data_IF_250444567212
#
_entry.id   IF_250444567212
#
_cell.length_a   1.000
_cell.length_b   1.000
_cell.length_c   1.000
_cell.angle_alpha   90.00
_cell.angle_beta   90.00
_cell.angle_gamma   90.00
#
_symmetry.space_group_name_H-M   'P 1'
#
loop_
_entity.id
_entity.type
_entity.pdbx_description
1 polymer ?
#
# COMPACT_ATOMS: atom_id res chain seq x y z
N UNK A 1 7.30 18.31 -13.55
CA UNK A 1 7.52 18.17 -12.56
C UNK A 1 6.78 19.02 -11.22
N UNK A 2 5.66 18.79 -11.04
CA UNK A 2 4.86 19.66 -9.89
C UNK A 2 5.63 18.95 -8.83
N UNK A 3 6.20 19.31 -7.89
CA UNK A 3 5.89 19.32 -6.49
C UNK A 3 4.90 19.46 -5.57
N UNK A 4 4.16 18.40 -4.74
CA UNK A 4 4.19 18.50 -3.87
C UNK A 4 3.88 18.45 -2.64
N UNK A 5 3.60 19.13 -1.63
CA UNK A 5 3.27 19.17 0.21
C UNK A 5 3.08 18.35 -0.01
N UNK A 6 3.76 17.30 1.35
CA UNK A 6 3.01 16.58 1.95
C UNK A 6 1.37 16.62 2.72
N UNK A 7 1.66 17.81 3.62
CA UNK A 7 0.72 18.00 4.57
C UNK A 7 -0.62 18.12 3.50
N UNK A 8 -0.33 18.72 2.18
CA UNK A 8 -0.97 19.54 1.07
C UNK A 8 -1.37 18.19 0.11
N UNK A 9 -1.20 16.80 0.31
CA UNK A 9 -1.21 16.00 -0.59
C UNK A 9 -1.49 14.31 0.22
N UNK A 10 -2.35 13.74 -0.75
CA UNK A 10 -3.03 12.76 0.06
C UNK A 10 -1.38 12.07 -1.07
N UNK A 11 -0.71 11.00 -0.45
CA UNK A 11 0.09 10.15 -0.98
C UNK A 11 0.17 8.70 -0.52
N UNK A 12 0.04 7.28 -1.28
CA UNK A 12 -0.60 6.34 -0.91
C UNK A 12 0.75 5.36 -1.85
N UNK A 13 0.85 4.14 -1.66
CA UNK A 13 1.36 3.16 -2.79
C UNK A 13 0.80 1.65 -1.79
N UNK A 14 1.04 1.24 -2.94
CA UNK A 14 0.64 -0.62 -2.53
C UNK A 14 1.55 -1.23 -2.24
N UNK A 15 1.57 -2.46 -1.61
CA UNK A 15 2.94 -3.33 -1.04
C UNK A 15 2.06 -4.98 -0.88
N UNK A 16 2.94 -5.66 -1.79
CA UNK A 16 2.01 -6.89 -1.38
C UNK A 16 3.14 -7.56 -0.79
N UNK A 17 3.18 -8.06 0.46
CA UNK A 17 4.08 -8.57 1.09
C UNK A 17 3.80 -10.17 1.66
N UNK A 18 4.73 -11.31 1.31
CA UNK A 18 4.61 -12.50 1.48
C UNK A 18 5.10 -12.70 2.61
N UNK A 19 4.47 -13.51 3.81
CA UNK A 19 4.67 -13.50 5.05
C UNK A 19 4.50 -15.18 5.19
N UNK A 20 5.65 -16.00 6.25
CA UNK A 20 5.73 -16.88 5.88
C UNK A 20 4.90 -17.20 7.74
N UNK A 21 3.59 -18.48 7.28
CA UNK A 21 3.10 -18.41 8.29
C UNK A 21 2.54 -20.18 8.26
N UNK A 22 2.23 -20.85 8.94
CA UNK A 22 2.36 -22.19 9.38
C UNK A 22 0.88 -22.14 10.35
N UNK A 23 0.49 -23.39 10.59
CA UNK A 23 -1.07 -23.59 11.25
C UNK A 23 -0.63 -23.11 12.60
N UNK A 24 0.05 -23.15 13.07
CA UNK A 24 0.30 -22.47 14.35
C UNK A 24 0.32 -20.96 14.64
N UNK A 25 0.74 -20.34 13.98
CA UNK A 25 0.80 -18.93 13.99
C UNK A 25 0.08 -18.22 12.81
N UNK A 26 -0.67 -18.80 12.09
CA UNK A 26 -1.70 -18.35 11.02
C UNK A 26 -2.51 -17.52 11.51
N UNK A 27 -3.12 -17.89 12.49
CA UNK A 27 -4.06 -16.64 12.84
C UNK A 27 -3.76 -15.54 13.94
N UNK A 28 -2.20 -15.38 14.43
CA UNK A 28 -1.64 -14.19 14.91
C UNK A 28 -1.32 -13.57 13.78
N UNK A 29 -0.56 -14.03 12.76
CA UNK A 29 -0.43 -13.25 11.43
C UNK A 29 -1.56 -12.68 11.15
N UNK A 30 -2.84 -13.26 10.89
CA UNK A 30 -3.92 -12.51 10.35
C UNK A 30 -4.45 -11.51 11.27
N UNK A 31 -4.72 -11.43 12.64
CA UNK A 31 -4.90 -10.72 13.73
C UNK A 31 -4.32 -9.13 13.27
N UNK A 32 -2.72 -9.26 13.04
CA UNK A 32 -1.79 -8.34 12.96
C UNK A 32 -2.16 -7.95 11.42
N UNK A 33 -2.46 -8.59 10.54
CA UNK A 33 -3.06 -8.00 9.57
C UNK A 33 -4.35 -6.69 9.33
N UNK A 34 -5.03 -7.63 10.44
CA UNK A 34 -6.62 -6.62 10.32
C UNK A 34 -6.23 -5.27 11.14
N UNK A 35 -4.93 -5.31 12.21
CA UNK A 35 -4.83 -3.97 12.50
C UNK A 35 -3.91 -2.98 11.84
N UNK A 36 -3.79 -3.42 10.98
CA UNK A 36 -3.16 -2.69 9.72
C UNK A 36 -4.32 -2.46 8.62
N UNK A 37 -5.26 -2.91 8.26
CA UNK A 37 -6.18 -2.89 7.18
C UNK A 37 -5.36 -3.52 6.15
N UNK A 38 -4.19 -4.75 6.63
CA UNK A 38 -4.15 -5.58 4.89
C UNK A 38 -5.30 -6.55 4.74
N UNK A 39 -4.75 -6.76 3.30
CA UNK A 39 -5.75 -7.65 2.97
C UNK A 39 -5.08 -8.87 2.58
N UNK A 40 -5.89 -10.21 3.05
CA UNK A 40 -5.17 -11.32 2.78
C UNK A 40 -5.68 -11.53 1.18
N UNK A 41 -4.17 -11.75 0.10
CA UNK A 41 -4.97 -11.70 -1.19
C UNK A 41 -4.69 -13.40 -1.62
N UNK A 42 -3.59 -13.99 -0.99
CA UNK A 42 -3.48 -15.12 -1.28
C UNK A 42 -2.97 -16.43 0.08
N UNK A 43 -3.82 -17.61 0.05
CA UNK A 43 -3.17 -18.54 1.31
C UNK A 43 -2.76 -19.62 0.44
N UNK A 44 -1.54 -19.89 1.16
CA UNK A 44 -0.61 -21.08 0.94
C UNK A 44 -0.35 -22.50 2.69
N UNK A 45 -0.01 -23.40 2.22
CA UNK A 45 -0.03 -23.86 3.57
C UNK A 45 0.72 -23.46 4.75
N UNK A 46 2.17 -23.00 4.42
CA UNK A 46 2.91 -21.92 4.89
C UNK A 46 3.70 -20.73 4.80
N UNK A 47 2.62 -20.09 4.13
CA UNK A 47 2.80 -18.12 3.35
C UNK A 47 1.45 -18.11 3.41
N UNK A 48 1.18 -16.36 3.28
CA UNK A 48 0.11 -15.66 3.28
C UNK A 48 0.66 -14.50 2.45
N UNK A 49 0.25 -14.14 1.69
CA UNK A 49 0.41 -12.83 1.38
C UNK A 49 -0.80 -11.79 1.47
N UNK A 50 -0.18 -10.67 1.51
CA UNK A 50 -0.71 -9.56 2.14
C UNK A 50 -1.39 -8.52 0.98
N UNK A 51 -1.94 -7.64 0.72
CA UNK A 51 -1.98 -6.65 0.20
C UNK A 51 -2.08 -5.33 1.00
N UNK A 52 -1.20 -3.97 1.46
CA UNK A 52 -1.32 -3.00 1.83
C UNK A 52 -1.41 -1.82 1.37
N UNK A 53 -2.26 -0.81 1.78
CA UNK A 53 -2.09 0.62 0.90
C UNK A 53 -2.05 1.34 2.04
N UNK A 54 -1.31 2.52 1.98
CA UNK A 54 -1.33 3.47 3.16
C UNK A 54 0.03 3.91 2.58
N UNK A 55 0.62 4.77 3.47
CA UNK A 55 2.42 5.18 3.77
C UNK A 55 3.19 4.51 3.99
N UNK A 56 4.21 5.34 4.01
CA UNK A 56 5.43 4.06 4.23
C UNK A 56 6.15 3.66 5.96
N UNK A 57 5.25 4.80 6.60
CA UNK A 57 5.06 4.14 7.84
C UNK A 57 4.22 3.44 8.56
N UNK A 58 3.02 3.20 8.09
CA UNK A 58 2.17 2.19 8.05
C UNK A 58 2.53 0.87 7.92
N UNK A 59 3.32 0.75 6.63
CA UNK A 59 4.35 -0.55 5.46
C UNK A 59 5.58 -1.16 6.80
N UNK A 60 6.10 0.01 7.10
CA UNK A 60 7.53 0.07 7.40
C UNK A 60 6.96 -0.65 9.31
N UNK A 61 5.53 -0.49 9.71
CA UNK A 61 5.35 -1.09 10.79
C UNK A 61 4.71 -2.31 11.19
N UNK A 62 3.82 -2.49 10.11
CA UNK A 62 3.43 -3.80 9.77
C UNK A 62 4.30 -4.56 9.72
N UNK A 63 5.34 -4.23 8.87
CA UNK A 63 7.01 -5.14 8.33
C UNK A 63 7.47 -5.85 9.54
N UNK A 64 7.72 -4.55 10.60
CA UNK A 64 8.47 -4.99 11.71
C UNK A 64 7.57 -5.76 12.56
N UNK A 65 6.12 -5.85 12.46
CA UNK A 65 5.72 -6.65 13.32
C UNK A 65 5.58 -8.43 12.96
N UNK A 66 5.64 -8.70 11.67
CA UNK A 66 5.53 -9.76 10.88
C UNK A 66 6.95 -9.95 10.84
N UNK A 67 7.82 -9.61 10.96
CA UNK A 67 9.32 -9.98 10.51
C UNK A 67 9.32 -11.31 11.64
N UNK A 68 9.41 -11.46 12.98
CA UNK A 68 9.91 -12.65 13.32
C UNK A 68 9.34 -13.76 12.99
N UNK A 69 7.91 -14.02 12.39
CA UNK A 69 7.37 -14.89 11.92
C UNK A 69 8.29 -15.30 10.02
N UNK A 70 8.63 -14.12 9.88
CA UNK A 70 9.68 -14.54 8.44
C UNK A 70 9.02 -13.83 7.49
N UNK A 71 9.78 -12.73 6.68
CA UNK A 71 9.12 -12.16 5.50
C UNK A 71 9.77 -12.42 4.27
N UNK A 72 9.29 -13.18 3.65
CA UNK A 72 9.35 -14.24 2.44
C UNK A 72 9.76 -13.11 1.01
N UNK A 73 9.03 -11.96 0.64
CA UNK A 73 8.90 -11.06 -0.38
C UNK A 73 8.27 -10.11 0.00
N UNK A 74 8.53 -8.92 -0.55
CA UNK A 74 8.01 -7.42 -0.22
C UNK A 74 8.35 -6.87 -1.61
N UNK A 75 6.89 -6.30 -2.51
CA UNK A 75 7.21 -5.92 -3.77
C UNK A 75 6.42 -4.36 -3.38
N UNK A 76 6.88 -3.27 -4.15
CA UNK A 76 6.25 -1.75 -3.48
C UNK A 76 6.38 -0.91 -5.02
N UNK A 77 5.15 -0.85 -5.10
CA UNK A 77 4.68 0.00 -5.97
C UNK A 77 5.28 1.33 -6.26
N UNK A 78 6.06 2.34 -5.30
CA UNK A 78 6.15 3.37 -4.83
C UNK A 78 4.55 4.28 -4.82
N UNK A 79 5.18 5.17 -4.20
CA UNK A 79 4.32 6.32 -3.81
C UNK A 79 3.31 7.25 -5.02
N UNK A 80 1.80 7.35 -5.07
CA UNK A 80 1.15 8.13 -5.86
C UNK A 80 0.32 8.63 -5.23
N UNK A 81 0.59 10.05 -5.75
CA UNK A 81 -0.04 11.41 -4.91
C UNK A 81 -0.78 12.53 -5.74
N UNK A 82 -2.01 13.02 -4.57
CA UNK A 82 -2.66 13.94 -5.24
C UNK A 82 -2.68 14.94 -4.57
N UNK A 83 -2.74 16.36 -4.65
CA UNK A 83 -3.17 17.35 -4.00
C UNK A 83 -4.71 17.40 -3.39
N UNK A 84 -4.83 17.45 -2.12
CA UNK A 84 -5.99 17.49 -1.33
C UNK A 84 -6.76 19.05 -2.13
N UNK A 85 -8.45 18.74 -1.85
CA UNK A 85 -8.99 19.33 -2.06
C UNK A 85 -9.13 19.88 -3.42
N UNK A 86 -9.43 20.85 -4.37
CA UNK A 86 -10.31 20.96 -5.45
C UNK A 86 -9.08 21.20 -6.37
N UNK A 87 -7.72 21.89 -6.02
CA UNK A 87 -6.93 21.50 -6.87
C UNK A 87 -6.68 20.12 -7.57
N UNK A 88 -5.96 20.65 -8.64
CA UNK A 88 -5.77 19.30 -9.56
C UNK A 88 -4.35 19.80 -10.88
N UNK A 89 -3.70 18.68 -10.73
CA UNK A 89 -2.68 19.22 -12.14
C UNK A 89 -3.00 19.32 -13.31
N UNK A 90 -4.06 19.11 -13.91
CA UNK A 90 -4.58 19.79 -15.34
C UNK A 90 -4.72 20.88 -15.16
N UNK A 91 -5.30 21.75 -14.06
CA UNK A 91 -4.70 23.52 -13.85
C UNK A 91 -4.06 23.85 -14.80
N UNK A 92 -2.80 23.16 -14.65
CA UNK A 92 -1.65 23.52 -15.48
C UNK A 92 -1.08 22.80 -16.85
N UNK A 93 -2.06 21.75 -16.47
CA UNK A 93 -1.92 20.98 -18.02
C UNK A 93 -2.07 21.04 -19.66
N UNK A 94 -2.35 20.96 -20.23
CA UNK A 94 -3.39 21.12 -21.67
C UNK A 94 -3.51 19.58 -22.22
N UNK A 95 -2.62 18.86 -21.47
CA UNK A 95 -3.44 17.21 -21.65
C UNK A 95 -5.01 16.71 -20.97
N UNK A 96 -5.21 17.91 -20.19
CA UNK A 96 -6.23 17.46 -18.76
C UNK A 96 -7.13 16.56 -19.41
N UNK A 97 -7.42 17.15 -21.06
CA UNK A 97 -8.71 16.70 -21.56
C UNK A 97 -8.68 15.34 -22.23
N UNK A 98 -7.42 14.70 -22.33
CA UNK A 98 -7.00 13.17 -22.75
C UNK A 98 -7.54 12.37 -21.41
N UNK A 99 -6.40 13.19 -20.32
CA UNK A 99 -6.90 12.07 -19.54
C UNK A 99 -8.52 12.13 -18.40
N UNK A 100 -8.73 13.35 -18.40
CA UNK A 100 -9.97 13.30 -18.46
C UNK A 100 -11.02 12.08 -18.69
N UNK A 101 -10.91 11.62 -20.09
CA UNK A 101 -11.45 10.97 -21.07
C UNK A 101 -11.61 9.68 -20.60
N UNK A 102 -9.85 9.09 -19.95
CA UNK A 102 -9.58 8.53 -19.90
C UNK A 102 -9.87 7.45 -18.58
N UNK A 103 -10.15 8.61 -17.30
CA UNK A 103 -10.33 8.42 -15.87
C UNK A 103 -11.40 8.01 -15.57
N UNK A 104 -12.05 7.97 -16.98
CA UNK A 104 -13.84 7.42 -16.52
C UNK A 104 -14.02 6.00 -17.26
#
# INVERSE_FOLDING_TARGET
VQRLDEKNAVCRGMTLIKVKADDDNRLDVLKMAELFRAHVVDVESNTLVFEITGSDDKVTAFLRLVKPYGIAEVIRTGLIALERGEHTIYEHCEEREYYGKNLL
#
